data_IF_080832575300
#
_entry.id   IF_080832575300
#
_cell.length_a   1.000
_cell.length_b   1.000
_cell.length_c   1.000
_cell.angle_alpha   90.00
_cell.angle_beta   90.00
_cell.angle_gamma   90.00
#
_symmetry.space_group_name_H-M   'P 1'
#
loop_
_entity.id
_entity.type
_entity.pdbx_description
1 polymer ?
#
# COMPACT_ATOMS: atom_id res chain seq x y z
N UNK A 1 -14.20 16.08 -0.18
CA UNK A 1 -13.04 16.97 -0.83
C UNK A 1 -12.54 17.46 0.11
N UNK A 2 -12.56 17.88 1.36
CA UNK A 2 -12.21 18.78 2.60
C UNK A 2 -11.31 17.47 3.40
N UNK A 3 -11.30 16.22 3.12
CA UNK A 3 -11.49 15.24 4.22
C UNK A 3 -10.17 14.85 2.88
N UNK A 4 -10.43 14.12 2.11
CA UNK A 4 -9.51 14.08 0.95
C UNK A 4 -7.79 14.80 0.88
N UNK A 5 -8.42 16.15 1.01
CA UNK A 5 -7.26 17.52 1.41
C UNK A 5 -6.49 17.19 2.21
N UNK A 6 -7.32 16.99 3.19
CA UNK A 6 -6.61 16.77 4.63
C UNK A 6 -5.35 15.91 4.73
N UNK A 7 -6.09 14.53 4.26
CA UNK A 7 -4.99 13.40 4.34
C UNK A 7 -4.19 13.63 2.98
N UNK A 8 -4.22 14.09 2.25
CA UNK A 8 -3.17 14.00 1.22
C UNK A 8 -1.89 15.63 1.91
N UNK A 9 -2.55 16.22 2.65
CA UNK A 9 -1.56 17.45 2.95
C UNK A 9 -0.47 16.89 4.04
N UNK A 10 -1.60 15.56 5.24
CA UNK A 10 -0.69 15.13 6.22
C UNK A 10 0.73 14.10 5.50
N UNK A 11 0.07 13.20 5.08
CA UNK A 11 0.77 12.58 4.14
C UNK A 11 2.13 12.62 3.40
N UNK A 12 1.99 14.23 2.07
CA UNK A 12 2.46 15.00 1.81
C UNK A 12 3.68 15.32 2.73
N UNK A 13 3.28 16.15 3.21
CA UNK A 13 4.01 16.77 4.78
C UNK A 13 5.21 15.40 5.59
N UNK A 14 4.26 14.46 5.89
CA UNK A 14 5.42 13.33 6.27
C UNK A 14 6.23 12.58 5.64
N UNK A 15 5.95 12.62 4.32
CA UNK A 15 6.52 12.29 3.09
C UNK A 15 8.36 13.55 3.07
N UNK A 16 7.74 14.49 2.91
CA UNK A 16 8.77 15.62 3.13
C UNK A 16 9.67 15.72 3.85
N UNK A 17 9.27 15.36 5.47
CA UNK A 17 10.22 15.71 6.38
C UNK A 17 11.16 14.16 6.19
N UNK A 18 10.50 13.11 5.60
CA UNK A 18 11.18 11.56 5.78
C UNK A 18 12.21 11.67 5.06
N UNK A 19 11.79 12.51 3.88
CA UNK A 19 12.55 11.95 2.30
C UNK A 19 13.67 11.69 2.14
N UNK A 20 14.83 11.72 2.87
CA UNK A 20 15.95 11.34 2.95
C UNK A 20 15.91 9.32 3.09
N UNK A 21 14.99 8.61 3.56
CA UNK A 21 14.52 7.64 4.05
C UNK A 21 13.70 6.82 2.93
N UNK A 22 12.87 7.81 2.07
CA UNK A 22 12.10 7.22 1.15
C UNK A 22 12.35 6.88 -0.26
N UNK A 23 11.99 6.29 -1.17
CA UNK A 23 12.30 6.09 -2.46
C UNK A 23 12.48 7.24 -3.30
N UNK A 24 13.76 7.69 -3.84
CA UNK A 24 13.79 8.90 -4.42
C UNK A 24 12.75 9.19 -5.01
N UNK A 25 11.84 8.32 -6.41
CA UNK A 25 11.14 8.83 -7.12
C UNK A 25 10.05 9.17 -6.62
N UNK A 26 10.01 9.40 -5.49
CA UNK A 26 8.42 10.12 -4.66
C UNK A 26 8.95 11.25 -3.80
N UNK A 27 10.55 11.45 -3.62
CA UNK A 27 11.08 12.30 -3.20
C UNK A 27 11.98 13.21 -3.66
N UNK A 28 12.47 12.77 -4.83
CA UNK A 28 13.28 13.92 -5.85
C UNK A 28 12.18 14.86 -6.41
N UNK A 29 12.98 16.08 -5.65
CA UNK A 29 12.72 17.50 -6.30
C UNK A 29 13.82 17.95 -6.60
N UNK A 30 13.42 18.59 -8.11
CA UNK A 30 14.66 19.62 -8.98
C UNK A 30 15.21 20.33 -7.81
N UNK A 31 16.53 20.28 -7.39
CA UNK A 31 17.30 20.87 -6.86
C UNK A 31 17.01 22.73 -7.05
N UNK A 32 16.74 22.94 -7.68
CA UNK A 32 15.95 24.53 -8.35
C UNK A 32 14.59 24.79 -7.35
N UNK A 33 13.83 23.57 -6.86
CA UNK A 33 12.25 23.64 -6.60
C UNK A 33 12.57 24.09 -5.30
N UNK A 34 11.27 25.46 -4.57
CA UNK A 34 11.31 25.09 -3.06
C UNK A 34 10.57 24.43 -2.28
N UNK A 35 10.94 24.08 -1.06
CA UNK A 35 10.28 23.34 -0.48
C UNK A 35 8.41 23.61 -0.84
N UNK A 36 8.06 24.52 -0.37
CA UNK A 36 6.59 24.41 -0.72
C UNK A 36 6.31 24.10 -2.27
N UNK A 37 7.15 23.82 -3.00
CA UNK A 37 6.54 23.44 -4.57
C UNK A 37 6.82 21.55 -3.89
N UNK A 38 7.59 21.90 -3.28
CA UNK A 38 7.96 19.98 -3.25
C UNK A 38 6.46 19.26 -2.49
N UNK A 39 6.37 20.15 -1.61
CA UNK A 39 5.21 19.62 -0.17
C UNK A 39 4.04 19.74 -1.52
N UNK A 40 3.66 20.68 -1.98
CA UNK A 40 2.59 20.62 -3.56
C UNK A 40 2.53 19.70 -4.26
N UNK A 41 3.64 19.59 -4.76
CA UNK A 41 4.09 18.35 -5.33
C UNK A 41 3.34 17.03 -5.29
N UNK A 42 3.93 16.55 -3.85
CA UNK A 42 3.73 15.79 -2.85
C UNK A 42 2.26 15.32 -2.66
N UNK A 43 1.51 16.46 -2.66
CA UNK A 43 0.02 16.90 -2.14
C UNK A 43 -0.75 16.27 -3.57
N UNK A 44 -0.12 17.07 -4.62
CA UNK A 44 -1.45 16.35 -6.05
C UNK A 44 -1.18 14.99 -5.95
N UNK A 45 0.08 14.05 -6.11
CA UNK A 45 0.39 13.08 -6.27
C UNK A 45 -0.47 11.71 -4.79
N UNK A 46 -0.99 12.55 -3.69
CA UNK A 46 -2.13 11.56 -2.97
C UNK A 46 -3.43 11.98 -3.12
N UNK A 47 -3.86 13.48 -3.75
CA UNK A 47 -5.11 13.59 -4.16
C UNK A 47 -5.32 13.40 -5.36
N UNK A 48 -4.63 12.74 -5.94
CA UNK A 48 -5.17 12.27 -7.44
C UNK A 48 -5.26 10.33 -6.93
N UNK A 49 -4.08 10.15 -6.32
CA UNK A 49 -4.30 8.35 -6.13
C UNK A 49 -5.34 8.32 -5.31
N UNK A 50 -6.04 9.04 -4.43
CA UNK A 50 -7.13 9.21 -3.43
C UNK A 50 -8.30 7.86 -3.67
N UNK A 51 -8.71 6.87 -3.22
CA UNK A 51 -8.47 6.81 -1.98
C UNK A 51 -7.18 5.51 -1.59
N UNK A 52 -6.22 5.63 -2.71
CA UNK A 52 -5.04 4.86 -2.42
C UNK A 52 -3.76 5.39 -2.26
N UNK A 53 -3.13 4.27 -1.11
CA UNK A 53 -1.80 5.61 -1.34
C UNK A 53 -0.92 4.82 -2.38
N UNK A 54 -0.29 5.92 -2.80
CA UNK A 54 0.54 5.96 -4.22
C UNK A 54 1.35 4.94 -4.79
N UNK A 55 2.09 4.37 -3.16
CA UNK A 55 2.57 3.01 -3.55
C UNK A 55 1.92 1.73 -4.10
N UNK A 56 0.42 2.02 -3.91
CA UNK A 56 -0.66 1.09 -4.33
C UNK A 56 -0.79 1.03 -5.48
N UNK A 57 -0.64 1.63 -6.46
CA UNK A 57 -1.14 2.13 -7.33
C UNK A 57 0.44 1.93 -8.29
N UNK A 58 1.48 2.62 -7.91
CA UNK A 58 2.52 2.48 -8.21
C UNK A 58 3.28 1.04 -8.65
N UNK A 59 3.16 0.00 -7.86
CA UNK A 59 3.49 -1.45 -7.45
C UNK A 59 3.41 -2.17 -8.99
N UNK A 60 1.81 -1.91 -9.57
CA UNK A 60 1.40 -2.29 -10.50
C UNK A 60 2.02 -2.28 -11.72
N UNK A 61 2.15 -0.52 -11.80
CA UNK A 61 3.17 -0.44 -12.87
C UNK A 61 4.53 -0.39 -12.82
N UNK A 62 5.23 -0.19 -12.07
CA UNK A 62 6.66 -0.55 -11.43
C UNK A 62 7.13 -2.09 -11.57
N UNK A 63 6.61 -2.99 -11.00
CA UNK A 63 6.85 -4.15 -10.41
C UNK A 63 5.66 -5.54 -11.35
N UNK A 64 4.87 -5.47 -11.37
CA UNK A 64 3.88 -6.25 -12.03
C UNK A 64 3.35 -6.20 -13.21
N UNK A 65 3.93 -4.80 -14.18
CA UNK A 65 3.97 -4.38 -15.40
C UNK A 65 4.57 -5.91 -16.29
N UNK A 66 5.39 -6.28 -15.98
CA UNK A 66 6.08 -7.17 -16.29
C UNK A 66 6.17 -8.53 -16.13
N UNK A 67 5.29 -8.90 -15.56
CA UNK A 67 4.29 -10.20 -15.32
C UNK A 67 3.54 -11.10 -16.09
N UNK A 68 3.86 -12.22 -16.59
CA UNK A 68 3.42 -13.11 -18.01
C UNK A 68 1.72 -12.74 -18.08
N UNK A 69 1.38 -12.94 -16.78
CA UNK A 69 -0.20 -13.05 -16.73
C UNK A 69 -0.89 -11.86 -16.23
N UNK A 70 -0.15 -10.88 -16.00
CA UNK A 70 -0.70 -9.25 -15.43
C UNK A 70 -1.64 -8.60 -16.16
N UNK A 71 -2.80 -8.39 -16.40
CA UNK A 71 -4.21 -7.87 -17.24
C UNK A 71 -3.85 -6.31 -16.52
N UNK A 72 -3.47 -5.51 -17.71
CA UNK A 72 -2.63 -4.37 -17.11
C UNK A 72 -3.98 -3.09 -16.71
N UNK A 73 -5.02 -3.53 -17.55
CA UNK A 73 -6.09 -2.21 -17.42
C UNK A 73 -7.27 -2.97 -16.70
N UNK A 74 -7.49 -4.17 -17.47
CA UNK A 74 -9.06 -4.65 -16.75
C UNK A 74 -9.34 -4.99 -16.11
N UNK A 75 -8.03 -6.00 -15.51
CA UNK A 75 -7.81 -6.86 -14.50
C UNK A 75 -7.71 -6.11 -13.46
N UNK A 76 -6.17 -5.14 -13.29
CA UNK A 76 -5.96 -3.81 -12.46
C UNK A 76 -7.78 -3.40 -11.62
N UNK A 77 -8.32 -2.74 -12.55
CA UNK A 77 -9.70 -1.92 -12.74
C UNK A 77 -10.54 -2.51 -11.53
N UNK A 78 -10.69 -4.05 -12.14
CA UNK A 78 -11.49 -4.93 -11.17
C UNK A 78 -11.39 -5.25 -9.51
N UNK A 79 -9.51 -5.64 -10.01
CA UNK A 79 -9.01 -6.12 -8.68
C UNK A 79 -9.47 -4.97 -7.30
N UNK A 80 -8.76 -3.51 -8.20
CA UNK A 80 -8.76 -2.01 -7.61
C UNK A 80 -10.57 -1.92 -7.01
N UNK A 81 -11.39 -2.03 -7.77
CA UNK A 81 -12.47 -1.72 -7.62
C UNK A 81 -12.98 -2.87 -6.38
N UNK A 82 -12.91 -4.20 -6.66
CA UNK A 82 -12.96 -4.97 -5.39
C UNK A 82 -12.48 -4.58 -4.19
N UNK A 83 -11.28 -4.32 -3.96
CA UNK A 83 -10.44 -3.76 -3.34
C UNK A 83 -11.04 -2.26 -2.10
N UNK A 84 -11.62 -1.55 -2.71
CA UNK A 84 -12.54 -0.19 -2.70
C UNK A 84 -13.51 -1.26 -2.07
N UNK A 85 -14.32 -1.96 -2.23
CA UNK A 85 -15.49 -2.79 -2.02
C UNK A 85 -15.42 -3.05 -0.51
N UNK A 86 -14.33 -3.63 -0.76
CA UNK A 86 -14.20 -4.32 0.91
C UNK A 86 -13.89 -3.20 1.67
N UNK A 87 -13.34 -2.27 1.41
CA UNK A 87 -12.61 -1.29 2.40
C UNK A 87 -14.16 -0.53 2.58
N UNK A 88 -14.87 -0.50 2.25
CA UNK A 88 -15.78 0.38 2.46
C UNK A 88 -16.56 -0.67 3.36
N UNK A 89 -17.00 -1.93 3.61
CA UNK A 89 -17.73 -2.56 4.12
C UNK A 89 -17.35 -2.61 5.84
N UNK A 90 -15.64 -2.26 5.97
CA UNK A 90 -14.76 -2.44 7.26
C UNK A 90 -15.46 -1.20 7.60
N UNK A 91 -16.38 -0.37 7.20
CA UNK A 91 -16.85 1.25 7.69
C UNK A 91 -16.15 2.16 8.14
N UNK A 92 -16.67 3.40 8.30
CA UNK A 92 -16.05 4.56 8.85
C UNK A 92 -15.10 4.89 9.97
N UNK A 93 -15.55 3.73 11.07
CA UNK A 93 -14.43 3.81 12.09
C UNK A 93 -13.11 3.66 11.29
N UNK A 94 -13.10 2.85 10.62
CA UNK A 94 -11.61 2.26 9.72
C UNK A 94 -10.97 3.13 9.15
N UNK A 95 -12.39 3.63 8.24
CA UNK A 95 -11.43 4.93 7.16
C UNK A 95 -11.13 6.13 7.51
N UNK A 96 -11.57 6.48 9.11
CA UNK A 96 -10.75 7.26 9.76
C UNK A 96 -9.70 6.89 10.40
N UNK A 97 -9.18 6.05 10.99
CA UNK A 97 -8.04 5.70 11.52
C UNK A 97 -6.81 4.96 10.00
N UNK A 98 -7.49 4.76 8.96
CA UNK A 98 -6.61 4.58 8.23
C UNK A 98 -7.09 4.56 6.88
N UNK A 99 -6.86 5.55 6.74
CA UNK A 99 -7.89 7.03 5.58
C UNK A 99 -7.09 6.86 4.50
N UNK A 100 -6.02 6.03 3.91
CA UNK A 100 -5.45 5.86 2.33
C UNK A 100 -5.55 3.59 2.60
N UNK A 101 -5.69 3.42 1.14
CA UNK A 101 -6.02 1.94 1.01
C UNK A 101 -4.47 1.83 0.60
N UNK A 102 -3.64 1.06 1.38
CA UNK A 102 -2.34 0.24 1.58
C UNK A 102 -1.93 -1.26 0.91
N UNK A 103 -0.93 -0.91 0.42
CA UNK A 103 -0.45 -2.67 0.31
C UNK A 103 -0.44 -3.18 1.37
N UNK A 104 -0.59 -2.66 2.65
CA UNK A 104 -0.45 -3.47 4.22
C UNK A 104 -2.01 -3.83 4.32
N UNK A 105 -2.93 -2.90 3.70
CA UNK A 105 -4.46 -3.49 4.36
C UNK A 105 -4.70 -4.02 2.96
N UNK A 106 -4.02 -4.97 2.33
CA UNK A 106 -5.14 -6.02 1.52
C UNK A 106 -6.02 -7.24 1.79
N UNK A 107 -7.26 -7.08 1.63
CA UNK A 107 -7.99 -8.46 2.50
C UNK A 107 -7.51 -9.84 2.25
N UNK A 108 -5.75 -10.47 1.96
CA UNK A 108 -5.60 -11.30 1.67
C UNK A 108 -6.67 -12.81 2.40
N UNK A 109 -7.13 -12.56 3.59
CA UNK A 109 -8.28 -13.35 4.18
C UNK A 109 -9.72 -13.28 3.38
N UNK A 110 -9.70 -12.66 2.51
CA UNK A 110 -10.55 -12.73 1.54
C UNK A 110 -10.24 -13.67 0.56
N UNK A 111 -11.05 -15.04 0.39
CA UNK A 111 -10.43 -16.10 -0.43
C UNK A 111 -10.91 -15.72 -1.94
N UNK A 112 -11.82 -14.65 -2.46
CA UNK A 112 -11.93 -14.14 -3.83
C UNK A 112 -10.93 -12.89 -3.92
N UNK A 113 -10.63 -12.12 -3.07
CA UNK A 113 -9.47 -11.09 -3.63
C UNK A 113 -7.87 -11.69 -3.85
N UNK A 114 -7.81 -12.77 -2.53
CA UNK A 114 -6.75 -13.06 -2.80
C UNK A 114 -6.53 -14.02 -4.14
N UNK A 115 -7.50 -15.12 -4.53
CA UNK A 115 -7.46 -15.90 -5.99
C UNK A 115 -7.53 -14.58 -6.70
N UNK A 116 -7.98 -14.02 -7.25
CA UNK A 116 -7.54 -12.51 -7.74
C UNK A 116 -5.72 -12.45 -7.65
N UNK A 117 -5.40 -12.38 -6.48
CA UNK A 117 -4.08 -11.59 -6.93
C UNK A 117 -3.36 -12.83 -7.44
N UNK A 118 -3.07 -14.09 -6.82
CA UNK A 118 -2.19 -15.04 -7.18
C UNK A 118 -3.38 -15.23 -8.77
N UNK A 119 -3.65 -14.99 -9.03
CA UNK A 119 -4.53 -15.30 -10.58
C UNK A 119 -3.21 -14.33 -11.73
N UNK A 120 -3.19 -12.92 -10.90
CA UNK A 120 -2.12 -11.75 -11.72
C UNK A 120 -1.14 -12.35 -11.24
N UNK A 121 -0.35 -12.80 -10.09
CA UNK A 121 0.97 -13.23 -10.09
C UNK A 121 1.24 -14.05 -10.89
N UNK A 122 0.33 -15.16 -11.71
CA UNK A 122 0.61 -16.81 -11.97
C UNK A 122 1.55 -18.00 -11.06
N UNK A 123 1.40 -17.42 -9.70
CA UNK A 123 1.75 -17.96 -8.34
C UNK A 123 0.62 -18.77 -7.89
N UNK A 124 0.29 -19.90 -7.85
CA UNK A 124 -0.74 -20.11 -6.81
C UNK A 124 -0.28 -20.73 -5.60
N UNK A 125 1.14 -21.52 -5.73
CA UNK A 125 1.50 -22.09 -4.51
C UNK A 125 2.15 -20.61 -3.13
N UNK A 126 1.97 -19.10 -3.79
CA UNK A 126 2.07 -18.58 -3.06
C UNK A 126 0.60 -18.37 -2.12
N UNK A 127 -0.39 -19.45 -2.27
CA UNK A 127 -1.00 -19.11 -1.37
C UNK A 127 -1.36 -19.82 -0.23
N UNK A 128 -0.53 -20.64 -0.16
CA UNK A 128 0.28 -21.38 0.98
C UNK A 128 0.97 -20.72 1.99
N UNK A 129 1.80 -20.15 1.42
CA UNK A 129 3.07 -18.81 1.73
C UNK A 129 1.86 -17.81 2.66
N UNK A 130 0.69 -17.16 2.09
CA UNK A 130 -0.04 -16.25 2.61
C UNK A 130 -0.59 -16.63 3.72
N UNK A 131 -1.05 -18.26 3.75
CA UNK A 131 -2.24 -18.80 4.58
C UNK A 131 -1.14 -18.75 6.26
N UNK A 132 0.53 -19.55 5.84
CA UNK A 132 1.09 -19.50 6.73
C UNK A 132 1.84 -18.49 7.29
N UNK A 133 1.76 -17.17 6.76
CA UNK A 133 2.64 -15.96 7.23
C UNK A 133 1.88 -15.02 7.41
N UNK A 134 1.01 -14.83 6.66
CA UNK A 134 0.59 -13.59 6.89
C UNK A 134 -1.06 -13.14 7.08
N UNK A 135 -1.90 -14.38 6.67
CA UNK A 135 -3.32 -13.44 6.57
C UNK A 135 -4.25 -15.09 6.91
N UNK A 136 -3.52 -15.96 7.25
CA UNK A 136 -4.62 -17.22 7.50
C UNK A 136 -4.80 -16.79 9.19
N UNK A 137 -5.70 -17.92 9.90
CA UNK A 137 -5.93 -17.51 11.23
C UNK A 137 -4.63 -18.15 12.50
N UNK A 138 -3.96 -18.52 11.87
CA UNK A 138 -2.65 -19.05 12.41
C UNK A 138 -1.87 -18.82 11.62
N UNK A 139 -1.65 -17.21 10.97
CA UNK A 139 -0.46 -17.43 10.60
C UNK A 139 0.65 -16.52 11.50
N UNK A 140 1.70 -16.49 11.38
CA UNK A 140 2.91 -16.29 11.99
C UNK A 140 2.55 -14.24 12.00
N UNK A 141 2.34 -13.69 11.42
CA UNK A 141 2.19 -12.71 11.85
C UNK A 141 1.10 -11.87 12.16
N UNK A 142 0.03 -13.10 12.32
CA UNK A 142 -1.33 -13.04 13.42
C UNK A 142 -0.83 -13.10 14.62
N UNK A 143 0.29 -14.20 14.83
CA UNK A 143 0.48 -14.63 16.24
C UNK A 143 1.15 -13.37 16.95
N UNK A 144 2.39 -12.63 16.07
CA UNK A 144 2.97 -11.43 16.20
C UNK A 144 2.29 -10.09 16.67
N UNK A 145 1.19 -9.79 16.06
CA UNK A 145 0.23 -9.13 15.85
C UNK A 145 -0.47 -8.82 16.91
N UNK A 146 -0.58 -10.28 17.94
CA UNK A 146 -1.43 -10.25 19.52
C UNK A 146 -1.24 -9.51 20.45
N UNK A 147 -0.27 -8.80 20.44
CA UNK A 147 -0.04 -7.88 21.35
C UNK A 147 0.27 -6.39 20.65
N UNK A 148 0.54 -5.99 19.42
CA UNK A 148 0.48 -5.03 19.06
C UNK A 148 -0.77 -3.87 18.97
N UNK A 149 -0.56 -2.73 19.27
CA UNK A 149 -1.65 -1.67 19.59
C UNK A 149 -0.78 -0.30 18.88
N UNK A 150 -2.18 0.26 18.59
CA UNK A 150 -2.12 1.69 18.64
C UNK A 150 -1.35 1.98 16.77
N UNK A 151 -0.38 2.82 16.65
CA UNK A 151 0.11 2.86 14.72
C UNK A 151 0.81 1.83 14.64
N UNK A 152 1.24 0.58 15.57
CA UNK A 152 1.92 -0.58 15.45
C UNK A 152 1.01 -1.73 15.09
N UNK A 153 -0.34 -1.48 14.97
CA UNK A 153 -1.20 -2.69 15.43
C UNK A 153 -0.90 -3.46 13.58
N UNK A 154 -1.74 -4.54 14.05
CA UNK A 154 -1.31 -5.22 12.69
C UNK A 154 0.04 -5.20 11.90
N UNK A 155 0.84 -4.72 12.42
CA UNK A 155 2.03 -4.31 11.91
C UNK A 155 2.96 -5.21 11.51
N UNK A 156 2.77 -6.88 11.60
CA UNK A 156 3.49 -8.01 10.81
C UNK A 156 2.72 -8.11 9.80
N UNK A 157 1.71 -8.31 9.91
CA UNK A 157 0.69 -8.60 8.50
C UNK A 157 0.58 -7.68 7.34
N UNK A 158 0.57 -6.48 8.44
CA UNK A 158 0.89 -5.22 7.19
C UNK A 158 2.21 -5.57 6.70
N UNK A 159 3.39 -5.45 6.81
CA UNK A 159 4.42 -5.66 6.41
C UNK A 159 4.33 -6.70 5.25
N UNK A 160 3.82 -8.10 5.80
CA UNK A 160 4.19 -8.85 5.39
C UNK A 160 3.52 -9.08 3.42
N UNK A 161 2.29 -8.43 3.94
CA UNK A 161 1.23 -8.22 2.60
C UNK A 161 1.80 -6.92 1.63
N UNK A 162 2.75 -5.98 2.47
CA UNK A 162 3.73 -5.18 1.60
C UNK A 162 4.50 -5.51 0.61
N UNK A 163 5.78 -6.40 1.58
CA UNK A 163 6.48 -7.44 1.29
C UNK A 163 5.65 -8.29 -0.20
N UNK A 164 4.85 -9.47 -0.09
CA UNK A 164 4.59 -9.79 -0.95
C UNK A 164 4.01 -8.81 -2.41
N UNK A 165 3.48 -7.92 -2.47
CA UNK A 165 3.56 -7.41 -3.86
C UNK A 165 4.29 -6.43 -4.07
N UNK A 166 5.80 -5.92 -3.20
CA UNK A 166 6.85 -5.17 -3.69
C UNK A 166 7.49 -6.48 -4.12
N UNK A 167 8.11 -7.68 -4.05
CA UNK A 167 8.45 -8.79 -4.06
C UNK A 167 8.01 -9.36 -5.14
N UNK A 168 6.91 -9.67 -5.66
CA UNK A 168 6.61 -10.71 -6.59
C UNK A 168 6.37 -9.88 -8.27
N UNK A 169 6.96 -8.90 -8.07
CA UNK A 169 7.44 -8.34 -9.89
C UNK A 169 7.55 -9.12 -10.80
N UNK A 170 7.71 -8.79 -12.04
CA UNK A 170 8.73 -9.46 -12.98
C UNK A 170 10.15 -8.42 -13.47
N UNK A 171 10.50 -8.23 -11.69
CA UNK A 171 11.81 -7.80 -11.94
C UNK A 171 12.94 -8.45 -11.83
N UNK A 172 14.28 -7.90 -12.64
CA UNK A 172 15.24 -8.79 -12.13
C UNK A 172 15.57 -9.30 -10.75
N UNK A 173 15.49 -8.64 -9.59
CA UNK A 173 15.28 -8.95 -8.43
C UNK A 173 13.75 -8.65 -8.00
N UNK A 174 13.38 -9.51 -7.15
CA UNK A 174 11.94 -9.62 -6.85
C UNK A 174 12.45 -9.63 -5.61
N UNK A 175 12.60 -8.30 -5.46
CA UNK A 175 12.86 -7.62 -3.79
C UNK A 175 12.10 -6.78 -3.14
N UNK A 176 11.57 -6.43 -2.17
CA UNK A 176 11.13 -5.07 -1.43
C UNK A 176 12.11 -4.37 -0.36
N UNK A 177 12.30 -3.43 -1.12
CA UNK A 177 13.44 -2.62 -0.37
C UNK A 177 12.73 -1.84 0.99
N UNK A 178 13.65 -1.48 1.74
CA UNK A 178 13.61 -0.90 3.27
C UNK A 178 12.86 0.55 3.01
N UNK A 179 13.02 1.57 1.99
CA UNK A 179 12.93 2.98 1.69
C UNK A 179 11.27 2.50 1.16
N UNK A 180 10.71 1.65 0.38
CA UNK A 180 9.20 1.39 -0.37
C UNK A 180 8.48 0.69 0.90
N UNK A 181 8.97 0.08 1.71
CA UNK A 181 8.22 -0.47 2.95
C UNK A 181 7.60 0.89 3.55
N UNK A 182 8.90 1.60 4.30
CA UNK A 182 8.48 2.35 5.07
C UNK A 182 7.79 3.74 4.27
N UNK A 183 7.49 4.38 3.07
CA UNK A 183 6.98 4.67 2.18
C UNK A 183 5.17 4.11 1.98
N UNK A 184 5.25 2.65 2.40
CA UNK A 184 3.97 2.44 1.81
C UNK A 184 3.66 2.28 3.00
N UNK A 185 4.00 2.11 4.32
CA UNK A 185 3.04 1.95 5.58
C UNK A 185 3.41 3.03 6.49
N UNK A 186 4.10 4.09 5.92
CA UNK A 186 4.03 5.56 6.84
C UNK A 186 2.73 5.86 6.78
N UNK A 187 2.62 5.94 8.52
CA UNK A 187 0.92 6.43 8.47
C UNK A 187 1.33 7.78 9.35
N UNK A 188 1.35 9.06 9.01
CA UNK A 188 1.21 10.29 9.75
C UNK A 188 -0.22 10.35 10.45
N UNK A 189 -0.09 11.63 11.45
CA UNK A 189 -1.56 11.62 12.01
C UNK A 189 -2.20 12.77 11.07
N UNK A 190 -2.97 12.05 10.85
CA UNK A 190 -4.31 13.00 10.03
C UNK A 190 -5.54 13.54 10.99
N UNK A 191 -5.68 14.52 10.84
CA UNK A 191 -7.03 15.33 11.00
C UNK A 191 -8.07 15.18 10.16
N UNK A 192 -9.22 14.15 10.62
CA UNK A 192 -9.92 13.71 9.75
C UNK A 192 -11.32 14.20 10.58
N UNK A 193 -11.02 15.42 11.42
CA UNK A 193 -12.57 16.05 12.11
C UNK A 193 -13.13 17.09 10.66
#
# INVERSE_FOLDING_TARGET
ERMQKNVAKSFADWCFERRAQLPPEWTAVDTSTTEAKSREFLQKKFEACYPFHPSTLSVFQRKWQALPHYQQTRGTLAMLAQWISLALKEGFQKARREPLITLGSAPLDVPEFRAVILGQLGEPRLGAAIDADISGSHSHARALDADTKGSLRDIHRRVGATILFESSGGQVEKLAHLPELRFALGEPEVDTT
#
